data_IF_010175369347
#
_entry.id   IF_010175369347
#
_cell.length_a   1.000
_cell.length_b   1.000
_cell.length_c   1.000
_cell.angle_alpha   90.00
_cell.angle_beta   90.00
_cell.angle_gamma   90.00
#
_symmetry.space_group_name_H-M   'P 1'
#
loop_
_entity.id
_entity.type
_entity.pdbx_description
1 polymer ?
#
# COMPACT_ATOMS: atom_id res chain seq x y z
N UNK A 1 -4.88 18.29 -3.30
CA UNK A 1 -5.96 18.08 -4.25
C UNK A 1 -7.43 18.07 -3.23
N UNK A 2 -8.45 18.72 -3.86
CA UNK A 2 -9.42 18.50 -2.98
C UNK A 2 -10.10 16.73 -3.25
N UNK A 3 -10.20 15.87 -2.28
CA UNK A 3 -10.82 15.29 -2.16
C UNK A 3 -12.26 15.02 -2.23
N UNK A 4 -13.00 14.23 -3.08
CA UNK A 4 -14.60 13.91 -2.84
C UNK A 4 -14.81 13.46 -1.23
N UNK A 5 -16.22 13.17 -0.59
CA UNK A 5 -15.96 12.31 0.75
C UNK A 5 -15.70 10.77 0.75
N UNK A 6 -16.10 10.50 -0.60
CA UNK A 6 -15.99 9.19 -0.29
C UNK A 6 -14.26 8.43 -0.76
N UNK A 7 -14.07 9.25 -1.52
CA UNK A 7 -12.37 9.40 -2.00
C UNK A 7 -11.45 9.61 -0.54
N UNK A 8 -11.96 10.27 0.15
CA UNK A 8 -10.91 10.79 1.37
C UNK A 8 -11.17 9.59 2.17
N UNK A 9 -12.74 9.28 2.89
CA UNK A 9 -12.69 7.82 3.67
C UNK A 9 -12.22 7.20 3.06
N UNK A 10 -12.02 6.45 1.72
CA UNK A 10 -11.44 5.11 1.71
C UNK A 10 -10.12 5.29 1.80
N UNK A 11 -9.23 6.73 1.37
CA UNK A 11 -7.93 6.84 1.23
C UNK A 11 -7.53 6.92 2.57
N UNK A 12 -7.96 6.98 3.25
CA UNK A 12 -7.71 7.41 4.97
C UNK A 12 -7.99 5.67 5.91
N UNK A 13 -9.06 5.08 5.00
CA UNK A 13 -8.77 3.96 5.63
C UNK A 13 -7.76 3.01 5.18
N UNK A 14 -7.35 3.27 4.25
CA UNK A 14 -6.38 2.08 3.33
C UNK A 14 -4.74 2.79 4.03
N UNK A 15 -4.72 4.38 4.79
CA UNK A 15 -3.63 4.42 4.85
C UNK A 15 -3.64 4.30 6.59
N UNK A 16 -4.85 3.91 7.37
CA UNK A 16 -4.55 3.69 8.55
C UNK A 16 -4.19 2.04 8.12
N UNK A 17 -4.82 1.20 7.68
CA UNK A 17 -4.87 0.24 7.42
C UNK A 17 -3.55 -0.91 7.05
N UNK A 18 -2.90 0.44 6.02
CA UNK A 18 -2.08 -0.48 5.18
C UNK A 18 -0.89 -0.21 6.57
N UNK A 19 -0.40 1.01 7.33
CA UNK A 19 0.27 1.33 8.45
C UNK A 19 0.22 0.69 9.71
N UNK A 20 -0.72 0.40 10.09
CA UNK A 20 -0.96 -0.43 10.61
C UNK A 20 -0.63 -2.20 10.57
N UNK A 21 -0.76 -2.27 9.49
CA UNK A 21 -0.63 -3.61 9.06
C UNK A 21 1.19 -4.10 8.90
N UNK A 22 1.75 -2.77 8.83
CA UNK A 22 3.23 -2.69 8.45
C UNK A 22 3.46 -2.80 10.17
N UNK A 23 3.04 -2.31 10.81
CA UNK A 23 3.61 -2.14 12.61
C UNK A 23 3.29 -3.45 12.67
N UNK A 24 2.32 -4.41 12.44
CA UNK A 24 2.12 -5.73 13.10
C UNK A 24 2.67 -6.59 12.66
N UNK A 25 3.73 -6.32 11.45
CA UNK A 25 4.67 -6.69 10.66
C UNK A 25 5.84 -6.55 11.37
N UNK A 26 6.36 -5.79 11.99
CA UNK A 26 7.62 -5.96 13.32
C UNK A 26 7.23 -6.64 14.04
N UNK A 27 6.27 -6.94 14.65
CA UNK A 27 6.01 -7.71 15.83
C UNK A 27 5.46 -8.93 15.72
N UNK A 28 5.10 -9.68 14.27
CA UNK A 28 4.72 -10.75 14.13
C UNK A 28 6.19 -11.84 14.37
N UNK A 29 5.44 -13.32 14.41
CA UNK A 29 6.45 -14.03 14.63
C UNK A 29 5.48 -15.19 13.45
N UNK A 30 6.03 -15.46 12.13
CA UNK A 30 5.93 -15.77 10.83
C UNK A 30 5.84 -17.40 11.47
N UNK A 31 4.95 -18.54 10.68
CA UNK A 31 5.26 -19.67 11.25
C UNK A 31 6.16 -20.27 10.58
N UNK A 32 6.95 -21.23 11.20
CA UNK A 32 8.04 -22.02 10.57
C UNK A 32 8.30 -23.15 10.39
N UNK A 33 8.39 -24.09 9.62
CA UNK A 33 8.38 -25.53 9.60
C UNK A 33 8.74 -25.91 11.47
N UNK A 34 8.89 -27.17 11.71
CA UNK A 34 9.05 -27.51 13.35
C UNK A 34 9.49 -26.59 14.41
N UNK A 35 8.86 -25.37 14.12
CA UNK A 35 9.13 -24.39 14.98
C UNK A 35 7.67 -24.66 15.69
N UNK A 36 7.97 -24.70 16.72
CA UNK A 36 6.61 -24.36 17.83
C UNK A 36 5.87 -23.04 17.86
N UNK A 37 4.32 -23.11 17.34
CA UNK A 37 4.08 -21.45 17.69
C UNK A 37 3.23 -21.22 18.70
N UNK A 38 3.57 -20.21 18.99
CA UNK A 38 2.84 -19.21 20.51
C UNK A 38 3.13 -18.34 20.85
N UNK A 39 2.67 -17.22 21.75
CA UNK A 39 2.57 -16.41 22.40
C UNK A 39 2.30 -14.79 21.30
N UNK A 40 2.79 -14.02 21.66
CA UNK A 40 2.36 -12.28 20.98
C UNK A 40 2.84 -12.25 19.42
N UNK A 41 4.00 -12.90 19.58
CA UNK A 41 4.20 -13.25 18.05
C UNK A 41 3.27 -13.53 16.30
N UNK A 42 2.21 -14.66 17.58
CA UNK A 42 1.85 -15.56 17.05
C UNK A 42 0.03 -14.78 16.78
N UNK A 43 0.11 -14.22 17.68
CA UNK A 43 -0.91 -13.11 17.95
C UNK A 43 -1.58 -12.07 16.84
N UNK A 44 0.30 -11.53 16.94
CA UNK A 44 0.00 -10.20 15.93
C UNK A 44 0.55 -10.95 14.32
N UNK A 45 1.02 -11.86 13.92
CA UNK A 45 0.45 -12.72 12.49
C UNK A 45 -0.51 -13.33 12.46
N UNK A 46 -1.48 -13.80 13.32
CA UNK A 46 -2.84 -13.71 13.31
C UNK A 46 -3.81 -12.52 12.66
N UNK A 47 -3.57 -11.29 13.61
CA UNK A 47 -3.67 -10.10 13.10
C UNK A 47 -3.54 -9.80 11.61
N UNK A 48 -1.98 -9.47 11.55
CA UNK A 48 -1.73 -9.17 10.15
C UNK A 48 -2.33 -9.98 8.83
N UNK A 49 -2.67 -11.48 9.38
CA UNK A 49 -2.82 -12.37 8.24
C UNK A 49 -4.38 -12.13 7.94
N UNK A 50 -4.98 -12.01 8.91
CA UNK A 50 -6.89 -11.90 8.70
C UNK A 50 -7.36 -10.21 8.60
N UNK A 51 -6.33 -9.44 9.22
CA UNK A 51 -6.48 -8.08 8.86
C UNK A 51 -6.09 -7.39 7.59
N UNK A 52 -5.06 -8.31 6.66
CA UNK A 52 -4.68 -8.07 5.72
C UNK A 52 -5.93 -8.23 4.68
N UNK A 53 -6.34 -9.06 4.88
CA UNK A 53 -7.93 -9.57 3.82
C UNK A 53 -8.77 -8.47 4.22
N UNK A 54 -8.99 -7.75 5.36
CA UNK A 54 -9.76 -6.36 5.08
C UNK A 54 -9.33 -5.39 4.68
N UNK A 55 -8.10 -5.35 4.63
CA UNK A 55 -7.27 -4.08 3.61
C UNK A 55 -7.36 -4.65 2.20
N UNK A 56 -7.22 -5.67 2.18
CA UNK A 56 -7.41 -6.15 0.56
C UNK A 56 -9.00 -6.09 0.03
N UNK A 57 -9.87 -5.93 0.83
CA UNK A 57 -11.51 -5.48 0.61
C UNK A 57 -11.47 -4.23 0.48
N UNK A 58 -11.27 -3.05 1.55
CA UNK A 58 -10.99 -1.97 1.22
C UNK A 58 -10.11 -1.39 -0.30
N UNK A 59 -9.20 -2.33 -0.33
CA UNK A 59 -8.13 -1.82 -2.04
C UNK A 59 -9.12 -2.08 -2.99
N UNK A 60 -9.85 -3.04 -2.88
CA UNK A 60 -10.96 -3.60 -4.59
C UNK A 60 -11.90 -2.46 -4.26
N UNK A 61 -12.37 -2.03 -3.20
CA UNK A 61 -13.71 -1.11 -3.15
C UNK A 61 -12.98 0.37 -3.71
N UNK A 62 -11.83 0.87 -3.47
CA UNK A 62 -11.34 1.51 -3.81
C UNK A 62 -10.84 1.56 -5.23
N UNK A 63 -10.85 0.32 -6.13
CA UNK A 63 -10.28 0.45 -7.08
C UNK A 63 -11.44 0.53 -7.68
N UNK A 64 -12.65 0.21 -7.56
CA UNK A 64 -13.88 -0.09 -7.90
C UNK A 64 -14.44 1.32 -8.12
N UNK A 65 -14.05 2.26 -6.68
CA UNK A 65 -14.85 3.91 -6.89
C UNK A 65 -14.06 4.43 -8.29
N UNK A 66 -12.97 4.12 -8.17
CA UNK A 66 -11.91 5.01 -8.81
C UNK A 66 -12.26 4.33 -10.28
N UNK A 67 -12.44 3.34 -10.43
CA UNK A 67 -12.60 2.63 -12.61
C UNK A 67 -14.12 3.26 -12.56
N UNK A 68 -15.32 3.41 -11.61
CA UNK A 68 -16.30 4.03 -11.83
C UNK A 68 -16.71 5.34 -12.49
N UNK A 69 -15.56 5.76 -12.82
CA UNK A 69 -15.36 7.47 -12.92
C UNK A 69 -16.21 8.45 -11.96
N UNK A 70 -16.75 7.94 -11.37
CA UNK A 70 -17.06 9.08 -10.25
C UNK A 70 -16.22 9.45 -9.25
N UNK A 71 -15.02 9.00 -8.90
CA UNK A 71 -14.05 9.57 -8.25
C UNK A 71 -13.64 11.37 -8.50
N UNK A 72 -13.33 11.99 -8.02
CA UNK A 72 -12.84 13.12 -8.42
C UNK A 72 -11.38 13.33 -8.96
N UNK A 73 -10.72 12.37 -8.74
CA UNK A 73 -9.57 11.95 -9.20
C UNK A 73 -9.72 11.09 -10.32
N UNK A 74 -9.37 11.85 -11.39
CA UNK A 74 -9.59 11.00 -12.69
C UNK A 74 -8.60 10.02 -12.99
N UNK A 75 -8.05 8.83 -13.55
CA UNK A 75 -6.93 7.89 -13.76
C UNK A 75 -5.65 8.90 -14.10
N UNK A 76 -5.98 10.08 -15.00
CA UNK A 76 -5.01 10.58 -15.80
C UNK A 76 -4.08 11.74 -14.60
N UNK A 77 -4.74 11.34 -13.89
CA UNK A 77 -4.01 12.95 -12.74
C UNK A 77 -3.09 11.47 -11.99
N UNK A 78 -3.51 10.35 -11.36
CA UNK A 78 -2.95 9.50 -10.49
C UNK A 78 -1.73 8.88 -11.74
N UNK A 79 -2.07 8.40 -12.71
CA UNK A 79 -1.24 7.79 -13.55
C UNK A 79 -1.00 8.71 -15.04
N UNK A 80 -0.70 9.61 -14.87
CA UNK A 80 -0.01 10.53 -16.12
C UNK A 80 0.79 9.32 -17.00
N UNK A 81 1.61 8.88 -16.38
CA UNK A 81 2.67 8.24 -17.61
C UNK A 81 2.03 6.76 -18.69
N UNK A 82 0.79 6.53 -18.01
CA UNK A 82 -0.27 5.67 -18.79
C UNK A 82 -0.66 6.59 -20.02
N UNK A 83 -0.99 7.64 -19.71
CA UNK A 83 -1.95 8.61 -20.82
C UNK A 83 -1.23 9.70 -21.49
N UNK A 84 0.23 9.42 -21.56
CA UNK A 84 1.14 10.81 -22.03
C UNK A 84 1.22 12.18 -21.94
N UNK A 85 0.47 12.17 -20.78
CA UNK A 85 -0.02 13.66 -20.28
C UNK A 85 1.17 13.88 -19.82
N UNK A 86 1.82 15.25 -20.59
CA UNK A 86 2.62 15.84 -19.74
C UNK A 86 2.30 16.60 -18.14
N UNK A 87 3.28 16.55 -16.94
CA UNK A 87 2.69 16.98 -16.25
C UNK A 87 2.61 18.78 -16.16
N UNK A 88 1.69 19.04 -16.21
CA UNK A 88 1.52 20.71 -16.61
C UNK A 88 2.36 21.11 -14.94
N UNK A 89 3.28 22.20 -15.30
CA UNK A 89 3.66 22.71 -14.19
C UNK A 89 2.44 23.41 -13.45
N UNK A 90 2.16 22.86 -11.91
CA UNK A 90 1.58 23.59 -11.28
C UNK A 90 1.51 24.97 -10.96
N UNK A 91 1.14 26.15 -11.48
CA UNK A 91 1.58 27.26 -11.28
C UNK A 91 1.90 28.07 -9.55
N UNK A 92 1.35 26.80 -8.48
CA UNK A 92 1.58 27.48 -6.99
C UNK A 92 2.21 26.26 -6.36
N UNK A 93 4.00 26.58 -6.52
CA UNK A 93 4.38 26.56 -5.42
C UNK A 93 6.45 26.96 -6.02
N UNK A 94 6.56 28.34 -5.67
CA UNK A 94 8.35 28.41 -5.66
C UNK A 94 9.39 27.52 -5.47
N UNK A 95 9.60 26.91 -6.51
CA UNK A 95 10.35 25.17 -6.47
C UNK A 95 11.60 25.81 -5.44
N UNK A 96 12.53 25.66 -4.77
CA UNK A 96 13.36 26.15 -4.53
C UNK A 96 14.22 24.51 -5.46
N UNK A 97 14.98 24.63 -6.40
CA UNK A 97 15.81 23.78 -7.27
C UNK A 97 14.90 22.67 -7.68
N UNK A 98 14.70 23.11 -8.61
CA UNK A 98 14.72 22.04 -10.14
C UNK A 98 15.04 20.59 -9.72
N UNK A 99 14.04 20.16 -9.27
CA UNK A 99 14.28 18.24 -9.55
C UNK A 99 13.25 17.56 -9.00
N UNK A 100 12.67 16.96 -10.08
CA UNK A 100 11.61 16.42 -9.79
C UNK A 100 10.09 16.68 -9.28
N UNK A 101 9.45 17.02 -10.22
CA UNK A 101 8.11 18.03 -10.15
C UNK A 101 6.95 16.59 -10.27
N UNK A 102 6.77 15.87 -9.35
CA UNK A 102 5.87 14.96 -8.70
C UNK A 102 5.11 15.18 -8.27
N UNK A 103 3.64 15.18 -8.80
CA UNK A 103 1.93 15.51 -8.71
C UNK A 103 1.80 14.77 -7.25
N UNK A 104 0.84 14.91 -6.14
CA UNK A 104 0.21 14.42 -5.42
C UNK A 104 -0.75 13.56 -5.85
N UNK A 105 -1.11 13.73 -7.01
CA UNK A 105 -1.48 12.59 -7.63
C UNK A 105 -1.13 10.95 -8.29
N UNK A 106 0.00 11.64 -8.40
CA UNK A 106 1.02 10.54 -8.93
C UNK A 106 1.48 10.27 -8.14
N UNK A 107 2.35 10.38 -6.99
CA UNK A 107 2.18 10.01 -5.84
C UNK A 107 1.47 9.36 -5.23
N UNK A 108 0.32 9.36 -5.19
CA UNK A 108 -1.38 8.59 -4.64
C UNK A 108 -1.14 7.31 -5.37
N UNK A 109 -1.02 7.46 -6.61
CA UNK A 109 -1.09 6.52 -7.71
C UNK A 109 -0.01 5.24 -7.46
N UNK A 110 1.33 6.18 -7.57
CA UNK A 110 2.07 4.97 -7.08
C UNK A 110 1.65 3.82 -5.95
N UNK A 111 1.57 4.71 -4.67
CA UNK A 111 1.45 3.62 -3.75
C UNK A 111 0.41 3.14 -3.84
N UNK A 112 -1.33 3.68 -4.58
CA UNK A 112 -1.83 2.34 -4.87
C UNK A 112 -1.49 1.19 -5.55
N UNK A 113 -0.86 1.65 -6.57
CA UNK A 113 -0.17 0.18 -7.23
C UNK A 113 0.57 -0.68 -6.04
N UNK A 114 1.75 -0.29 -5.56
CA UNK A 114 2.27 -0.73 -4.75
C UNK A 114 1.59 -1.54 -3.67
N UNK A 115 0.76 -0.91 -3.03
CA UNK A 115 -0.16 -1.65 -2.17
C UNK A 115 -1.01 -2.78 -2.81
N UNK A 116 -1.45 -2.44 -4.09
CA UNK A 116 -1.80 -3.90 -4.59
C UNK A 116 -0.68 -4.79 -4.79
N UNK A 117 0.09 -4.73 -5.34
CA UNK A 117 0.98 -5.90 -5.12
C UNK A 117 1.37 -6.31 -3.63
N UNK A 118 1.70 -5.34 -2.78
CA UNK A 118 1.91 -6.41 -1.33
C UNK A 118 0.24 -7.31 -0.98
N UNK A 119 -0.76 -6.25 -1.73
CA UNK A 119 -2.29 -7.35 -1.05
C UNK A 119 -2.16 -8.83 -1.57
N UNK A 120 -2.21 -8.62 -3.11
CA UNK A 120 -1.98 -9.83 -3.91
C UNK A 120 -1.16 -11.10 -3.67
N UNK A 121 0.32 -10.58 -2.90
CA UNK A 121 1.33 -11.15 -2.41
C UNK A 121 0.82 -11.77 -1.19
N UNK A 122 0.29 -11.00 -0.46
CA UNK A 122 -0.18 -11.46 0.62
C UNK A 122 -1.46 -12.64 0.67
N UNK A 123 -2.39 -12.25 -0.54
CA UNK A 123 -3.68 -13.11 -0.78
C UNK A 123 -3.26 -14.42 -0.99
N UNK A 124 -1.61 -14.42 -2.01
CA UNK A 124 -1.71 -15.88 -2.26
C UNK A 124 -1.09 -16.52 -1.10
N UNK A 125 -0.14 -15.62 -0.31
CA UNK A 125 0.44 -16.65 1.58
C UNK A 125 -0.65 -16.63 1.80
N UNK A 126 -1.65 -16.03 2.01
CA UNK A 126 -2.98 -16.50 2.69
C UNK A 126 -3.09 -17.88 2.27
N UNK A 127 -3.58 -18.33 1.91
CA UNK A 127 -3.72 -19.71 1.30
C UNK A 127 -2.41 -20.68 0.74
N UNK A 128 -1.78 -20.12 0.63
CA UNK A 128 0.02 -21.09 0.24
C UNK A 128 0.86 -21.06 1.10
N UNK A 129 0.82 -20.55 2.40
CA UNK A 129 0.76 -21.20 3.68
C UNK A 129 0.29 -22.21 4.38
N UNK A 130 0.47 -23.26 4.31
CA UNK A 130 0.22 -24.04 5.29
C UNK A 130 0.28 -24.21 7.09
N UNK A 131 -0.60 -24.70 7.68
CA UNK A 131 -0.81 -24.27 9.31
C UNK A 131 0.22 -24.40 9.97
N UNK A 132 1.51 -25.85 9.50
CA UNK A 132 2.87 -25.87 10.14
C UNK A 132 3.65 -24.72 9.86
N UNK A 133 3.14 -23.63 8.66
CA UNK A 133 4.23 -23.10 8.18
C UNK A 133 4.97 -23.20 6.98
N UNK A 134 4.67 -25.16 6.63
CA UNK A 134 5.02 -25.48 4.85
C UNK A 134 4.78 -24.72 3.83
N UNK A 135 6.05 -24.45 3.05
CA UNK A 135 5.38 -23.53 1.87
C UNK A 135 6.10 -24.66 0.70
N UNK A 136 5.11 -24.29 -0.41
CA UNK A 136 6.15 -24.85 -1.65
C UNK A 136 6.95 -23.34 -2.09
N UNK A 137 7.87 -23.71 -3.01
CA UNK A 137 9.01 -23.43 -3.78
C UNK A 137 8.80 -22.11 -4.11
N UNK A 138 7.28 -21.50 -5.11
CA UNK A 138 7.12 -20.84 -5.72
C UNK A 138 6.19 -20.22 -4.39
N UNK A 139 5.68 -20.44 -3.32
CA UNK A 139 4.94 -19.34 -2.05
C UNK A 139 6.21 -19.26 -1.54
N UNK A 140 7.31 -19.63 -1.20
CA UNK A 140 8.69 -18.93 -0.82
C UNK A 140 9.04 -17.71 -1.85
N UNK A 141 9.03 -17.41 -2.89
CA UNK A 141 9.49 -17.16 -3.62
C UNK A 141 8.63 -15.35 -3.61
N UNK A 142 7.33 -15.82 -3.25
CA UNK A 142 6.30 -14.99 -3.15
C UNK A 142 6.30 -14.41 -1.89
N UNK A 143 6.92 -15.23 -0.51
CA UNK A 143 7.10 -14.38 0.30
C UNK A 143 8.30 -13.52 0.57
N UNK A 144 9.32 -13.74 -0.12
CA UNK A 144 10.24 -12.55 -0.40
C UNK A 144 10.06 -11.66 -1.31
N UNK A 145 9.32 -11.55 -2.06
CA UNK A 145 8.44 -10.29 -3.05
C UNK A 145 7.58 -9.54 -1.89
N UNK A 146 7.11 -10.55 -0.96
CA UNK A 146 6.38 -9.68 -0.36
C UNK A 146 6.70 -9.13 1.25
N UNK A 147 7.93 -9.66 1.10
CA UNK A 147 9.10 -8.72 2.25
C UNK A 147 9.47 -7.36 1.34
N UNK A 148 9.99 -7.65 0.12
CA UNK A 148 10.93 -6.94 -0.49
C UNK A 148 9.70 -5.56 -0.96
N UNK A 149 8.46 -6.01 -1.17
CA UNK A 149 7.69 -4.83 -0.98
C UNK A 149 6.87 -3.99 0.12
N UNK A 150 7.24 -4.85 0.91
CA UNK A 150 6.90 -4.30 2.46
C UNK A 150 8.15 -2.89 2.66
N UNK A 151 9.05 -2.95 2.27
CA UNK A 151 10.45 -2.36 2.46
C UNK A 151 10.13 -0.89 1.69
N UNK A 152 9.58 -1.32 0.32
CA UNK A 152 8.85 -0.26 -0.64
C UNK A 152 8.01 0.73 0.10
N UNK A 153 7.13 -0.55 0.38
CA UNK A 153 6.24 0.31 1.27
C UNK A 153 6.56 1.36 2.29
N UNK A 154 7.65 0.74 3.15
CA UNK A 154 7.69 1.72 4.24
C UNK A 154 8.67 3.40 3.92
N UNK A 155 9.49 2.87 2.77
CA UNK A 155 10.21 3.74 1.91
C UNK A 155 9.04 5.08 1.51
N UNK A 156 7.82 4.74 0.34
CA UNK A 156 6.99 5.25 -0.16
C UNK A 156 6.03 5.75 1.39
N UNK A 157 5.81 5.47 2.73
CA UNK A 157 5.08 6.14 3.20
C UNK A 157 5.70 7.05 3.59
N UNK A 158 7.33 7.33 4.41
CA UNK A 158 8.06 8.18 4.98
C UNK A 158 8.42 8.84 3.70
N UNK A 159 8.53 9.11 2.89
CA UNK A 159 8.42 9.70 1.45
C UNK A 159 6.85 10.91 1.73
N UNK A 160 5.87 9.88 0.97
CA UNK A 160 4.57 10.23 1.24
C UNK A 160 3.91 11.14 2.38
N UNK A 161 4.83 10.90 3.13
CA UNK A 161 4.32 11.97 4.93
C UNK A 161 5.13 13.35 4.90
N UNK A 162 6.61 12.89 4.62
CA UNK A 162 7.38 13.93 4.63
C UNK A 162 7.11 15.40 3.30
N UNK A 163 6.79 14.53 2.15
CA UNK A 163 6.14 15.68 1.05
C UNK A 163 5.20 16.01 1.67
N UNK A 164 4.01 15.54 1.81
CA UNK A 164 2.53 16.26 2.66
C UNK A 164 2.90 17.27 3.73
N UNK A 165 3.85 16.77 4.50
CA UNK A 165 4.16 17.82 5.62
C UNK A 165 4.82 19.13 4.96
N UNK A 166 5.81 19.29 3.99
CA UNK A 166 6.23 20.16 3.28
C UNK A 166 5.39 21.07 2.61
N UNK A 167 4.08 20.55 2.11
CA UNK A 167 3.13 20.95 1.62
C UNK A 167 1.87 21.37 2.26
N UNK A 168 1.64 21.64 3.80
CA UNK A 168 1.19 22.48 4.73
C UNK A 168 1.51 23.31 5.01
N UNK A 169 3.13 23.54 5.17
CA UNK A 169 4.09 24.82 5.78
C UNK A 169 4.36 25.50 4.45
#
# INVERSE_FOLDING_TARGET
>A
MKYDRTTYWLHAGLAFGVSAQLMFSLMMDAPRLGVPTGGMGDVFFQIHRMGGLGVLALLIVHWLWQLSGRASNGMKVLYPWLFKRRLSPSPTHRSIRGRLQVSAGTLQGLGLLIASLMAMTGLILYFGVTGDGGMSTFVTAIREVHSATAISLWIYLGLHWAISLLRFI
#
